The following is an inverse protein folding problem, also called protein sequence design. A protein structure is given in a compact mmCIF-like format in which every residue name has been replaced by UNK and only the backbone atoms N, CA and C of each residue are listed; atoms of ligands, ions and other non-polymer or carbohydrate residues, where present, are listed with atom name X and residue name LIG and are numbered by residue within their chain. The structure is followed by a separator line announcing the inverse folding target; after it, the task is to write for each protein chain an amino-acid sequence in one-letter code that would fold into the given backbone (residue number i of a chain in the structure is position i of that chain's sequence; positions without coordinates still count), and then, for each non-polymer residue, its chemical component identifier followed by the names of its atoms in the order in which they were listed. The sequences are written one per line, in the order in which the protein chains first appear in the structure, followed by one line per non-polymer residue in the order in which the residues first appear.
data_IF_049073463544
#
_entry.id   IF_049073463544
#
_cell.length_a   1.000
_cell.length_b   1.000
_cell.length_c   1.000
_cell.angle_alpha   90.00
_cell.angle_beta   90.00
_cell.angle_gamma   90.00
#
_symmetry.space_group_name_H-M   'P 1'
#
loop_
_entity.id
_entity.type
_entity.pdbx_description
1 polymer ?
#
# COMPACT_ATOMS: atom_id res chain seq x y z
N UNK A 1 -2.34 -2.15 13.00
CA UNK A 1 -1.63 -1.17 13.30
C UNK A 1 -0.15 -2.21 13.84
N UNK A 2 0.87 -1.44 12.61
CA UNK A 2 1.92 -2.39 12.90
C UNK A 2 3.18 -0.83 13.50
N UNK A 3 3.94 -1.28 14.31
CA UNK A 3 5.20 -0.32 14.73
C UNK A 3 6.35 -1.09 13.60
N UNK A 4 7.08 -0.02 12.72
CA UNK A 4 8.02 -0.68 11.66
C UNK A 4 8.98 -0.11 12.15
N UNK A 5 9.97 -0.68 11.54
CA UNK A 5 11.61 -0.22 11.38
C UNK A 5 12.53 -0.71 10.36
N UNK A 6 12.53 0.42 9.43
CA UNK A 6 13.33 0.22 7.92
C UNK A 6 14.75 0.62 8.21
N UNK A 7 15.83 -0.08 8.08
CA UNK A 7 17.06 0.23 8.08
C UNK A 7 17.83 0.08 6.32
N UNK A 8 18.76 0.86 6.27
CA UNK A 8 19.27 0.89 4.48
C UNK A 8 17.98 0.92 3.78
N UNK A 9 17.23 1.38 4.25
CA UNK A 9 15.93 1.09 2.75
C UNK A 9 16.68 2.24 1.24
N UNK A 10 15.90 1.25 0.27
CA UNK A 10 16.77 1.80 -0.96
C UNK A 10 14.82 2.23 -1.37
N UNK A 11 15.15 3.25 -2.52
CA UNK A 11 16.15 4.12 -2.84
C UNK A 11 16.22 5.14 -1.52
N UNK A 12 17.70 5.44 -1.49
CA UNK A 12 17.85 6.70 -0.50
C UNK A 12 18.71 6.27 0.80
N UNK A 13 19.06 4.99 1.03
CA UNK A 13 19.86 4.42 2.16
C UNK A 13 19.39 5.23 3.56
N UNK A 14 17.98 5.42 3.69
CA UNK A 14 17.40 5.98 5.01
C UNK A 14 17.14 5.20 5.94
N UNK A 15 17.19 5.35 7.02
CA UNK A 15 17.04 4.63 8.31
C UNK A 15 16.05 5.36 9.14
N UNK A 16 14.44 4.92 9.48
CA UNK A 16 12.85 5.45 10.36
C UNK A 16 12.38 4.15 10.95
N UNK A 17 11.59 4.67 11.88
CA UNK A 17 10.48 4.37 12.45
C UNK A 17 9.19 5.01 11.82
N UNK A 18 8.48 3.98 11.81
CA UNK A 18 6.72 4.49 11.42
C UNK A 18 6.04 3.69 11.94
N UNK A 19 4.55 4.37 11.94
CA UNK A 19 2.99 3.32 12.15
C UNK A 19 2.60 3.35 11.18
N UNK A 20 2.27 1.74 10.25
CA UNK A 20 1.46 1.84 9.43
C UNK A 20 0.17 0.96 9.74
N UNK A 21 -0.71 1.06 9.22
CA UNK A 21 -2.30 0.80 9.41
C UNK A 21 -2.39 -0.04 7.97
N UNK A 22 -2.05 -1.10 7.81
CA UNK A 22 -2.48 -2.00 7.05
C UNK A 22 -3.81 -2.86 7.05
N UNK A 23 -4.58 -2.65 6.06
CA UNK A 23 -5.97 -3.04 5.40
C UNK A 23 -6.09 -3.89 4.21
N UNK A 24 -6.81 -4.99 4.31
CA UNK A 24 -7.31 -5.71 3.08
C UNK A 24 -8.67 -6.70 3.25
N UNK A 25 -9.14 -7.32 2.21
CA UNK A 25 -9.82 -8.13 1.90
C UNK A 25 -10.66 -8.17 0.53
N UNK A 26 -11.72 -9.14 0.43
CA UNK A 26 -12.41 -9.53 -0.63
C UNK A 26 -13.83 -9.53 -0.74
N UNK A 27 -14.69 -8.69 -0.83
CA UNK A 27 -15.89 -8.64 -0.80
C UNK A 27 -16.46 -9.10 -2.59
N UNK A 28 -17.20 -9.85 -2.61
CA UNK A 28 -17.82 -10.16 -4.27
C UNK A 28 -17.02 -9.97 -4.87
N UNK A 29 -17.15 -8.89 -6.13
CA UNK A 29 -15.83 -8.70 -7.28
C UNK A 29 -15.19 -7.82 -7.10
N UNK A 30 -14.83 -7.33 -5.91
CA UNK A 30 -13.47 -6.49 -5.16
C UNK A 30 -12.26 -6.92 -4.38
N UNK A 31 -11.55 -7.26 -4.40
CA UNK A 31 -10.13 -7.69 -3.90
C UNK A 31 -9.52 -6.29 -3.35
N UNK A 32 -9.15 -6.13 -2.38
CA UNK A 32 -7.76 -4.76 -1.85
C UNK A 32 -6.94 -4.99 -1.23
N UNK A 33 -6.21 -4.71 -1.50
CA UNK A 33 -4.81 -4.71 -0.17
C UNK A 33 -4.44 -3.06 -0.40
N UNK A 34 -4.21 -2.39 1.18
CA UNK A 34 -3.95 -1.54 1.32
C UNK A 34 -3.00 -0.67 2.69
N UNK A 35 -2.08 0.12 2.83
CA UNK A 35 -1.61 0.80 3.91
C UNK A 35 -1.53 2.16 3.70
N UNK A 36 -1.11 2.36 5.06
CA UNK A 36 -1.05 3.83 5.61
C UNK A 36 0.19 4.01 6.48
N UNK A 37 1.59 4.27 6.27
CA UNK A 37 2.58 4.96 7.15
C UNK A 37 2.13 6.49 7.47
N UNK A 38 2.68 6.36 8.83
CA UNK A 38 3.12 7.46 9.01
C UNK A 38 4.36 7.73 10.17
N UNK A 39 5.33 8.42 9.26
CA UNK A 39 6.53 8.85 9.86
C UNK A 39 6.84 9.57 11.08
N UNK A 40 8.08 9.58 11.53
CA UNK A 40 8.51 10.85 12.57
C UNK A 40 7.28 11.04 13.81
N UNK A 41 6.97 9.90 14.03
CA UNK A 41 5.56 9.66 15.43
C UNK A 41 6.04 10.79 16.81
N UNK A 42 7.08 10.78 17.35
CA UNK A 42 7.38 12.00 18.33
C UNK A 42 7.97 13.23 17.60
N UNK A 43 7.89 13.85 16.52
CA UNK A 43 8.53 15.02 15.71
C UNK A 43 9.67 15.26 16.21
N UNK A 44 10.75 14.06 16.54
CA UNK A 44 12.16 14.22 16.56
C UNK A 44 12.51 15.11 15.38
N UNK A 45 13.39 15.98 15.75
CA UNK A 45 14.22 16.56 15.12
C UNK A 45 15.57 16.21 14.21
N UNK A 46 15.58 15.17 15.14
CA UNK A 46 17.03 14.43 14.73
C UNK A 46 16.90 13.22 13.35
N UNK A 47 15.37 13.40 13.32
CA UNK A 47 14.95 11.98 12.71
C UNK A 47 15.23 12.42 10.93
N UNK A 48 15.43 11.30 10.24
CA UNK A 48 15.53 11.43 8.33
C UNK A 48 14.66 11.96 7.60
N UNK A 49 13.14 11.82 8.60
CA UNK A 49 11.98 12.24 7.72
C UNK A 49 11.65 13.84 8.37
N UNK A 50 12.75 14.60 8.55
CA UNK A 50 12.30 15.97 8.94
C UNK A 50 12.54 17.26 8.13
N UNK A 51 11.16 17.29 7.42
CA UNK A 51 10.86 18.13 6.48
C UNK A 51 9.99 18.01 5.08
N UNK A 52 10.42 16.27 5.50
CA UNK A 52 9.48 15.84 4.41
C UNK A 52 7.63 15.08 4.96
N UNK A 53 7.00 15.04 4.15
CA UNK A 53 5.60 14.60 4.08
C UNK A 53 5.86 13.59 5.28
N UNK A 54 4.62 13.41 5.85
CA UNK A 54 4.92 12.22 7.34
C UNK A 54 3.86 10.99 6.46
N UNK A 55 3.40 11.45 5.40
CA UNK A 55 1.97 10.10 5.60
C UNK A 55 2.68 9.34 4.19
N UNK A 56 3.19 8.18 3.62
CA UNK A 56 2.58 7.77 2.47
C UNK A 56 1.48 6.34 2.47
N UNK A 57 0.88 6.39 1.11
CA UNK A 57 0.07 5.38 1.12
C UNK A 57 -0.46 4.94 -0.02
N UNK A 58 0.06 3.09 0.35
CA UNK A 58 -0.18 2.24 -0.72
C UNK A 58 -1.90 1.61 -1.17
N UNK A 59 -2.65 2.04 -2.15
CA UNK A 59 -3.47 1.08 -2.29
C UNK A 59 -4.32 0.51 -3.49
N UNK A 60 -3.82 -0.97 -3.62
CA UNK A 60 -4.25 -1.88 -4.87
C UNK A 60 -5.32 -2.65 -4.65
N UNK A 61 -6.24 -1.22 -5.19
CA UNK A 61 -7.99 -2.55 -5.57
C UNK A 61 -7.71 -3.30 -7.05
N UNK A 62 -8.20 -4.47 -6.74
CA UNK A 62 -8.25 -5.21 -7.98
C UNK A 62 -10.27 -5.27 -8.11
N UNK A 63 -10.47 -6.10 -9.40
CA UNK A 63 -12.10 -6.08 -9.85
C UNK A 63 -11.82 -7.11 -10.45
N UNK A 64 -12.46 -8.17 -10.23
CA UNK A 64 -13.09 -9.65 -11.02
C UNK A 64 -13.63 -9.51 -12.27
N UNK A 65 -12.97 -9.73 -13.29
CA UNK A 65 -13.74 -9.86 -14.59
C UNK A 65 -14.96 -11.12 -14.38
N UNK A 66 -14.22 -12.28 -14.11
CA UNK A 66 -15.55 -13.36 -13.56
C UNK A 66 -16.45 -13.15 -12.75
N UNK A 67 -16.14 -12.67 -11.80
CA UNK A 67 -17.34 -11.95 -10.65
C UNK A 67 -17.90 -10.65 -11.73
N UNK A 68 -17.56 -10.28 -12.14
CA UNK A 68 -18.66 -8.87 -13.18
C UNK A 68 -19.09 -9.31 -14.29
N UNK A 69 -18.52 -10.30 -14.93
CA UNK A 69 -19.30 -11.15 -15.91
C UNK A 69 -20.05 -12.55 -16.15
N UNK A 70 -19.82 -12.66 -14.58
CA UNK A 70 -20.41 -14.29 -14.57
C UNK A 70 -19.83 -15.54 -15.04
N UNK A 71 -18.94 -15.29 -15.86
CA UNK A 71 -17.94 -16.42 -16.83
C UNK A 71 -16.69 -16.98 -15.69
N UNK A 72 -16.91 -18.01 -15.92
CA UNK A 72 -15.38 -18.62 -15.71
C UNK A 72 -14.54 -18.32 -16.65
N UNK A 73 -13.47 -17.24 -16.63
CA UNK A 73 -12.57 -17.14 -17.37
C UNK A 73 -11.40 -17.90 -16.86
N UNK A 74 -10.82 -18.98 -16.32
CA UNK A 74 -10.20 -19.47 -15.95
C UNK A 74 -9.37 -20.49 -16.81
N UNK A 75 -7.76 -20.61 -16.45
CA UNK A 75 -7.19 -21.16 -18.11
C UNK A 75 -5.42 -21.92 -17.19
N UNK A 76 -5.47 -23.26 -17.63
CA UNK A 76 -4.50 -24.10 -17.07
C UNK A 76 -4.13 -23.74 -15.64
N UNK A 77 -3.21 -22.89 -15.24
CA UNK A 77 -2.60 -22.91 -13.96
C UNK A 77 -3.60 -21.02 -13.33
N UNK A 78 -3.77 -20.40 -14.69
CA UNK A 78 -4.70 -18.96 -13.93
C UNK A 78 -6.26 -19.26 -13.33
N UNK A 79 -6.32 -18.70 -12.53
CA UNK A 79 -8.03 -19.28 -11.39
C UNK A 79 -8.74 -17.97 -11.93
N UNK A 80 -8.07 -16.94 -12.28
CA UNK A 80 -9.40 -15.55 -12.06
C UNK A 80 -8.96 -14.12 -13.00
N UNK A 81 -9.34 -13.54 -13.49
CA UNK A 81 -9.00 -12.52 -14.19
C UNK A 81 -9.43 -11.11 -13.97
N UNK A 82 -8.39 -10.25 -13.56
CA UNK A 82 -8.74 -9.11 -12.64
C UNK A 82 -8.81 -7.61 -13.77
N UNK A 83 -9.04 -6.90 -13.36
CA UNK A 83 -8.59 -5.56 -13.66
C UNK A 83 -8.05 -4.69 -12.44
N UNK A 84 -7.04 -4.47 -12.72
CA UNK A 84 -6.07 -4.61 -11.21
C UNK A 84 -5.61 -3.06 -11.38
N UNK A 85 -5.10 -1.85 -10.23
CA UNK A 85 -4.97 -0.71 -10.27
C UNK A 85 -3.88 -0.45 -9.32
N UNK A 86 -2.82 0.14 -9.14
CA UNK A 86 -1.84 0.66 -7.94
C UNK A 86 -1.89 2.20 -7.65
N UNK A 87 -2.76 2.86 -6.21
CA UNK A 87 -2.68 3.88 -6.17
C UNK A 87 -1.33 4.37 -5.28
N UNK A 88 -0.23 5.36 -5.72
CA UNK A 88 0.76 5.45 -4.75
C UNK A 88 0.28 6.76 -4.72
N UNK A 89 0.90 7.32 -2.73
CA UNK A 89 0.71 8.66 -2.76
C UNK A 89 1.39 8.93 -1.83
N UNK A 90 2.36 10.22 -1.48
CA UNK A 90 3.41 10.07 -0.95
C UNK A 90 3.36 11.55 0.16
N UNK A 91 2.43 12.24 0.10
CA UNK A 91 2.03 13.17 0.62
C UNK A 91 2.72 14.41 0.13
N UNK A 92 3.63 14.64 -0.77
CA UNK A 92 3.77 15.87 -1.46
C UNK A 92 2.56 16.34 -2.32
N UNK A 93 2.47 17.65 -2.29
CA UNK A 93 1.63 18.58 -2.93
C UNK A 93 2.48 18.77 -4.13
N UNK A 94 2.12 18.81 -5.31
CA UNK A 94 2.58 19.20 -6.24
C UNK A 94 2.95 20.76 -6.18
#
# INVERSE_FOLDING_TARGET
FNLMGAFDELPGESSHDYLEMEFGGRSGIFDLYGYVDVFNLASDKGSDKVGDPKIFMKFAPRMSIDGLTGKDLSFGPVQELYVATLFEWDGTDY
#
